data_IF_892468510083
#
_entry.id   IF_892468510083
#
_cell.length_a   1.000
_cell.length_b   1.000
_cell.length_c   1.000
_cell.angle_alpha   90.00
_cell.angle_beta   90.00
_cell.angle_gamma   90.00
#
_symmetry.space_group_name_H-M   'P 1'
#
loop_
_entity.id
_entity.type
_entity.pdbx_description
1 polymer ?
#
# COMPACT_ATOMS: atom_id res chain seq x y z
N UNK A 1 94.94 -2.09 -0.11
CA UNK A 1 94.11 -2.55 0.33
C UNK A 1 92.84 -1.64 1.07
N UNK A 2 91.84 -1.86 -0.24
CA UNK A 2 90.43 -1.66 -0.43
C UNK A 2 89.16 -2.05 0.68
N UNK A 3 88.76 -1.86 1.66
CA UNK A 3 87.48 -2.28 2.15
C UNK A 3 86.20 -1.50 1.47
N UNK A 4 85.55 -2.33 1.05
CA UNK A 4 84.53 -2.31 0.01
C UNK A 4 83.08 -2.22 1.71
N UNK A 5 82.70 -0.99 2.03
CA UNK A 5 81.80 -1.09 2.22
C UNK A 5 80.25 -1.51 1.83
N UNK A 6 79.30 -2.45 2.20
CA UNK A 6 77.90 -2.92 1.58
C UNK A 6 77.22 -1.80 2.59
N UNK A 7 76.57 -1.31 1.82
CA UNK A 7 75.11 -0.65 2.20
C UNK A 7 73.64 -1.17 1.90
N UNK A 8 73.13 -1.88 3.01
CA UNK A 8 72.10 -2.61 2.66
C UNK A 8 70.86 -1.89 3.15
N UNK A 9 69.69 -1.41 2.16
CA UNK A 9 69.07 -0.63 1.83
C UNK A 9 67.31 -0.90 2.40
N UNK A 10 67.14 -0.93 3.67
CA UNK A 10 65.52 -1.46 3.78
C UNK A 10 64.49 -0.79 2.98
N UNK A 11 64.14 -1.44 2.08
CA UNK A 11 62.74 -1.26 1.46
C UNK A 11 61.41 -1.25 2.46
N UNK A 12 60.71 -0.34 2.98
CA UNK A 12 59.45 0.21 4.07
C UNK A 12 58.59 -0.49 3.22
N UNK A 13 57.96 -1.61 2.97
CA UNK A 13 56.41 -2.20 2.64
C UNK A 13 55.18 -1.09 3.20
N UNK A 14 54.86 -0.23 2.86
CA UNK A 14 53.49 0.34 2.95
C UNK A 14 52.56 -0.30 2.82
N UNK A 15 51.98 -1.28 4.19
CA UNK A 15 50.87 -1.65 3.73
C UNK A 15 49.65 -0.58 3.77
N UNK A 16 48.93 -1.14 2.71
CA UNK A 16 47.98 0.06 2.35
C UNK A 16 46.65 -0.40 2.91
N UNK A 17 45.81 -0.12 4.02
CA UNK A 17 44.79 -0.60 4.41
C UNK A 17 43.56 -0.81 3.34
N UNK A 18 42.48 -1.74 2.85
CA UNK A 18 42.39 -1.61 1.55
C UNK A 18 40.52 -0.37 2.93
N UNK A 19 40.10 0.59 1.85
CA UNK A 19 38.78 1.39 2.01
C UNK A 19 38.26 0.51 3.03
N UNK A 20 37.96 0.78 3.94
CA UNK A 20 36.28 -0.09 4.87
C UNK A 20 35.38 0.51 4.14
N UNK A 21 35.25 -0.65 3.25
CA UNK A 21 33.18 -0.09 2.67
C UNK A 21 32.27 -0.24 3.73
N UNK A 22 32.01 1.43 3.97
CA UNK A 22 30.97 1.18 5.49
C UNK A 22 29.93 0.35 5.42
N UNK A 23 29.35 -0.37 6.66
CA UNK A 23 28.58 -1.30 6.45
C UNK A 23 27.12 -0.07 5.84
N UNK A 24 26.40 -0.24 4.74
CA UNK A 24 25.41 -0.78 4.62
C UNK A 24 24.52 -0.61 5.71
N UNK A 25 23.78 0.02 6.58
CA UNK A 25 22.86 -0.06 7.82
C UNK A 25 22.08 -1.34 7.39
N UNK A 26 21.90 -2.32 7.88
CA UNK A 26 20.89 -3.35 7.45
C UNK A 26 19.45 -3.02 7.46
N UNK A 27 18.62 -2.80 6.80
CA UNK A 27 17.38 -2.73 6.76
C UNK A 27 17.09 -3.08 7.97
N UNK A 28 15.34 -2.30 8.59
CA UNK A 28 14.75 -2.41 9.91
C UNK A 28 14.49 -3.91 9.67
N UNK A 29 14.13 -4.78 11.38
CA UNK A 29 13.46 -5.47 10.48
C UNK A 29 11.37 -5.59 10.82
N UNK A 30 10.75 -6.24 9.94
CA UNK A 30 9.49 -5.80 10.17
C UNK A 30 9.21 -5.67 11.30
N UNK A 31 9.72 -6.35 12.83
CA UNK A 31 8.91 -6.09 14.13
C UNK A 31 9.68 -3.84 14.65
N UNK A 32 10.75 -4.16 14.01
CA UNK A 32 11.51 -2.49 14.24
C UNK A 32 10.64 -1.44 13.60
N UNK A 33 9.81 -2.03 12.51
CA UNK A 33 8.97 -0.62 11.39
C UNK A 33 7.91 -0.72 12.23
N UNK A 34 7.02 -1.83 12.62
CA UNK A 34 5.61 -1.73 13.08
C UNK A 34 5.82 -1.47 14.99
N UNK A 35 7.06 -1.40 15.75
CA UNK A 35 7.39 -0.98 17.20
C UNK A 35 7.52 0.33 16.73
N UNK A 36 8.03 1.11 15.60
CA UNK A 36 8.07 2.31 15.28
C UNK A 36 6.99 3.10 15.08
N UNK A 37 6.22 2.46 14.34
CA UNK A 37 4.66 3.03 14.26
C UNK A 37 4.00 3.06 15.20
N UNK A 38 4.03 2.08 16.10
CA UNK A 38 3.00 1.90 17.70
C UNK A 38 3.45 2.85 18.58
N UNK A 39 5.40 3.32 18.60
CA UNK A 39 5.59 4.31 19.40
C UNK A 39 5.25 5.89 18.99
N UNK A 40 5.58 5.69 17.41
CA UNK A 40 4.92 7.31 16.86
C UNK A 40 3.51 7.41 17.01
N UNK A 41 2.65 6.66 16.84
CA UNK A 41 1.09 6.69 16.85
C UNK A 41 0.44 6.50 17.66
N UNK A 42 0.34 5.69 18.85
CA UNK A 42 -0.04 5.41 20.47
C UNK A 42 -0.96 4.92 19.26
N UNK A 43 -1.62 3.89 18.47
CA UNK A 43 -3.00 3.66 18.50
C UNK A 43 -3.91 2.90 19.45
N UNK A 44 -4.66 3.39 19.88
CA UNK A 44 -5.60 2.74 20.75
C UNK A 44 -5.34 0.98 21.06
N UNK A 45 -5.07 0.38 21.89
CA UNK A 45 -5.49 -1.13 22.17
C UNK A 45 -6.63 -1.78 20.79
N UNK A 46 -6.37 -3.04 20.65
CA UNK A 46 -6.95 -3.13 19.38
C UNK A 46 -7.07 -2.58 18.09
N UNK A 47 -6.21 -1.45 17.55
CA UNK A 47 -6.70 -0.88 16.62
C UNK A 47 -5.25 -0.93 15.91
N UNK A 48 -5.50 -0.45 14.68
CA UNK A 48 -4.40 -0.65 13.70
C UNK A 48 -3.23 0.88 13.77
N UNK A 49 -1.94 0.61 13.69
CA UNK A 49 -1.03 2.01 14.10
C UNK A 49 -1.14 3.00 12.46
N UNK A 50 -1.65 2.65 11.23
CA UNK A 50 -2.63 3.19 10.11
C UNK A 50 -3.35 2.63 9.82
N UNK A 51 -3.80 3.71 8.54
CA UNK A 51 -5.57 3.43 8.25
C UNK A 51 -6.43 2.84 9.93
N UNK A 52 -6.04 3.58 10.63
CA UNK A 52 -7.10 3.29 11.86
C UNK A 52 -8.78 2.98 11.84
N UNK A 53 -8.68 4.16 10.80
CA UNK A 53 -10.50 4.81 10.73
C UNK A 53 -11.17 3.48 9.21
N UNK A 54 -11.91 2.47 9.57
CA UNK A 54 -12.02 1.67 8.43
C UNK A 54 -13.68 1.67 8.54
N UNK A 55 -14.33 1.07 7.67
CA UNK A 55 -15.10 0.76 7.00
C UNK A 55 -15.13 -0.97 6.61
N UNK A 56 -16.22 -2.11 7.23
CA UNK A 56 -16.33 -2.95 6.54
C UNK A 56 -17.20 -3.10 5.70
N UNK A 57 -17.49 -3.64 4.56
CA UNK A 57 -18.47 -3.92 3.40
C UNK A 57 -18.19 -5.23 3.42
N UNK A 58 -19.21 -5.85 2.22
CA UNK A 58 -19.76 -7.11 1.58
C UNK A 58 -19.88 -7.15 0.31
N UNK A 59 -19.11 -8.15 -0.81
CA UNK A 59 -19.09 -7.63 -2.29
C UNK A 59 -19.00 -8.76 -3.01
N UNK A 60 -19.38 -8.90 -4.36
CA UNK A 60 -18.75 -10.16 -4.95
C UNK A 60 -18.23 -9.57 -6.33
N UNK A 61 -17.18 -10.26 -6.36
CA UNK A 61 -16.01 -10.00 -7.57
C UNK A 61 -16.58 -10.53 -8.59
N UNK A 62 -16.69 -10.21 -10.22
CA UNK A 62 -16.95 -10.91 -11.14
C UNK A 62 -16.06 -10.88 -12.24
N UNK A 63 -15.17 -11.82 -12.34
CA UNK A 63 -14.21 -11.60 -13.97
C UNK A 63 -14.49 -11.68 -14.80
N UNK A 64 -14.17 -10.82 -15.72
CA UNK A 64 -14.03 -10.76 -17.55
C UNK A 64 -13.63 -11.80 -17.83
N UNK A 65 -14.17 -12.67 -19.32
CA UNK A 65 -13.23 -13.71 -19.56
C UNK A 65 -12.28 -13.56 -20.07
N UNK A 66 -11.96 -12.10 -20.57
CA UNK A 66 -10.41 -12.18 -20.82
C UNK A 66 -9.23 -12.43 -19.59
N UNK A 67 -9.86 -12.27 -18.43
CA UNK A 67 -8.99 -12.62 -17.02
C UNK A 67 -8.42 -13.64 -17.14
N UNK A 68 -9.14 -14.89 -17.37
CA UNK A 68 -9.20 -16.65 -17.56
C UNK A 68 -7.91 -16.56 -18.49
N UNK A 69 -7.68 -15.73 -19.53
CA UNK A 69 -6.55 -15.69 -20.07
C UNK A 69 -5.00 -14.93 -19.92
N UNK A 70 -5.30 -14.46 -18.97
CA UNK A 70 -3.89 -13.84 -18.02
C UNK A 70 -3.50 -14.25 -17.24
N UNK A 71 -4.15 -15.06 -16.02
CA UNK A 71 -4.23 -16.22 -14.57
C UNK A 71 -4.70 -17.53 -14.62
N UNK A 72 -4.26 -18.50 -14.23
CA UNK A 72 -4.48 -19.45 -13.75
C UNK A 72 -5.32 -19.73 -12.48
N UNK A 73 -5.61 -17.91 -11.80
CA UNK A 73 -5.91 -17.47 -10.25
C UNK A 73 -7.46 -18.12 -10.55
N UNK A 74 -7.88 -18.74 -9.25
CA UNK A 74 -9.26 -19.24 -9.19
C UNK A 74 -10.20 -18.55 -9.30
N UNK A 75 -9.72 -17.12 -8.91
CA UNK A 75 -10.78 -16.06 -8.92
C UNK A 75 -11.13 -15.05 -10.33
N UNK A 76 -10.46 -15.61 -11.25
CA UNK A 76 -9.81 -14.92 -12.87
C UNK A 76 -10.97 -16.55 -13.12
N UNK A 77 -12.11 -16.84 -13.12
CA UNK A 77 -12.74 -17.99 -13.80
C UNK A 77 -13.63 -18.05 -13.95
N UNK A 78 -14.26 -16.71 -14.09
CA UNK A 78 -15.74 -15.80 -14.65
C UNK A 78 -17.02 -16.06 -13.66
N UNK A 79 -16.51 -17.39 -12.39
CA UNK A 79 -17.82 -17.55 -11.37
C UNK A 79 -17.74 -16.08 -10.07
N UNK A 80 -18.85 -16.10 -9.75
CA UNK A 80 -19.04 -14.84 -8.94
C UNK A 80 -18.14 -15.21 -7.83
N UNK A 81 -17.40 -14.56 -7.05
CA UNK A 81 -16.30 -14.57 -5.65
C UNK A 81 -16.60 -13.60 -4.62
N UNK A 82 -17.17 -14.43 -3.71
CA UNK A 82 -17.97 -13.32 -2.30
C UNK A 82 -16.17 -12.88 -1.72
N UNK A 83 -16.28 -11.49 -1.34
CA UNK A 83 -15.14 -10.71 -1.05
C UNK A 83 -15.65 -9.87 0.07
N UNK A 84 -14.94 -10.08 0.67
CA UNK A 84 -15.11 -9.13 2.12
C UNK A 84 -13.88 -7.63 1.93
N UNK A 85 -14.53 -6.52 1.96
CA UNK A 85 -14.00 -5.35 1.63
C UNK A 85 -13.70 -4.90 2.75
N UNK A 86 -12.63 -3.71 2.99
CA UNK A 86 -12.03 -2.85 4.36
C UNK A 86 -11.52 -1.84 3.28
N UNK A 87 -13.06 -0.63 3.29
CA UNK A 87 -12.35 0.65 3.23
C UNK A 87 -12.13 1.30 4.35
N UNK A 88 -11.40 2.43 4.34
CA UNK A 88 -10.20 3.12 5.27
C UNK A 88 -9.46 4.78 4.57
N UNK A 89 -9.62 5.54 5.79
CA UNK A 89 -9.01 6.78 5.89
C UNK A 89 -7.30 6.44 6.50
N UNK A 90 -6.56 6.95 5.73
CA UNK A 90 -5.20 6.77 6.12
C UNK A 90 -5.04 7.72 7.59
N UNK A 91 -3.79 6.96 8.41
CA UNK A 91 -3.37 7.88 9.71
C UNK A 91 -3.60 7.04 10.54
N UNK A 92 -3.27 7.32 11.92
CA UNK A 92 -3.39 6.05 13.33
C UNK A 92 -5.03 6.28 14.30
N UNK A 93 -5.19 7.45 13.51
CA UNK A 93 -6.72 8.01 14.46
C UNK A 93 -7.78 7.92 13.59
N UNK A 94 -8.74 6.91 14.96
CA UNK A 94 -10.04 6.65 14.00
C UNK A 94 -10.99 7.45 13.95
N UNK A 95 -10.63 9.08 14.62
CA UNK A 95 -11.50 10.11 14.46
C UNK A 95 -10.71 11.19 13.14
N UNK A 96 -9.55 10.12 12.31
CA UNK A 96 -9.14 11.05 10.86
C UNK A 96 -9.92 11.69 10.49
N UNK A 97 -9.82 12.99 9.89
CA UNK A 97 -10.89 13.89 9.02
C UNK A 97 -11.09 13.15 7.67
N UNK A 98 -12.73 12.57 7.36
CA UNK A 98 -12.66 12.65 5.40
C UNK A 98 -12.58 13.43 4.49
N UNK A 99 -12.04 14.71 5.25
CA UNK A 99 -11.76 15.62 4.56
C UNK A 99 -10.18 16.10 3.89
N UNK A 100 -9.01 15.06 4.92
CA UNK A 100 -7.90 15.12 4.68
C UNK A 100 -7.13 14.26 3.21
N UNK A 101 -6.54 15.90 2.99
CA UNK A 101 -5.62 14.80 1.33
C UNK A 101 -4.73 14.02 1.77
N UNK A 102 -5.53 12.56 1.66
CA UNK A 102 -4.58 11.49 2.18
C UNK A 102 -5.17 10.47 1.89
N UNK A 103 -4.30 9.10 1.60
CA UNK A 103 -5.09 8.22 1.20
C UNK A 103 -5.96 7.53 1.97
N UNK A 104 -7.36 6.89 0.65
CA UNK A 104 -7.84 5.64 1.35
C UNK A 104 -7.17 5.27 0.95
N UNK A 105 -7.86 3.48 1.88
CA UNK A 105 -6.99 2.06 1.60
C UNK A 105 -8.87 1.38 0.73
N UNK A 106 -8.31 0.57 0.17
CA UNK A 106 -9.05 -0.48 0.23
C UNK A 106 -8.26 -1.79 -0.11
N UNK A 107 -8.80 -2.55 1.14
CA UNK A 107 -8.37 -3.86 1.37
C UNK A 107 -9.37 -5.07 0.62
N UNK A 108 -9.02 -6.28 0.06
CA UNK A 108 -9.71 -7.35 -0.33
C UNK A 108 -9.48 -8.53 0.33
N UNK A 109 -10.67 -9.50 0.85
CA UNK A 109 -10.34 -10.83 0.71
C UNK A 109 -11.16 -11.54 0.30
N UNK A 110 -10.95 -12.19 -0.87
CA UNK A 110 -11.84 -13.07 -1.56
C UNK A 110 -11.83 -14.26 -1.05
N UNK A 111 -13.07 -14.75 -1.07
CA UNK A 111 -13.50 -16.45 -0.63
C UNK A 111 -13.81 -17.20 -1.70
N UNK A 112 -12.57 -17.94 -2.54
CA UNK A 112 -12.56 -18.90 -3.25
C UNK A 112 -13.58 -20.04 -3.21
N UNK A 113 -13.81 -20.55 -4.33
CA UNK A 113 -15.09 -21.68 -4.48
C UNK A 113 -14.35 -23.05 -3.34
N UNK A 114 -12.72 -23.19 -3.54
CA UNK A 114 -12.50 -24.35 -2.97
C UNK A 114 -12.18 -24.14 -1.22
N UNK A 115 -12.55 -23.32 -0.69
CA UNK A 115 -12.39 -22.59 0.37
C UNK A 115 -11.35 -21.99 1.06
N UNK A 116 -10.64 -21.81 -0.05
CA UNK A 116 -8.97 -20.90 0.31
C UNK A 116 -9.46 -19.25 0.73
N UNK A 117 -8.53 -18.54 0.45
CA UNK A 117 -8.99 -16.92 0.52
C UNK A 117 -7.49 -16.66 -0.20
N UNK A 118 -7.66 -15.17 -0.90
CA UNK A 118 -6.39 -14.50 -1.40
C UNK A 118 -6.95 -12.99 -0.80
N UNK A 119 -5.80 -11.92 -0.79
CA UNK A 119 -5.99 -11.08 -0.25
C UNK A 119 -5.73 -10.12 -1.32
N UNK A 120 -6.07 -9.11 -1.47
CA UNK A 120 -5.34 -7.64 -2.08
C UNK A 120 -5.75 -5.82 -1.05
N UNK A 121 -4.61 -5.42 -1.33
CA UNK A 121 -4.30 -4.36 -0.78
C UNK A 121 -4.22 -2.96 -1.67
N UNK A 122 -4.93 -2.19 -1.25
CA UNK A 122 -4.71 -1.02 -2.87
C UNK A 122 -4.70 0.80 -1.43
N UNK A 123 -4.20 1.24 -2.66
CA UNK A 123 -4.48 2.92 -1.83
C UNK A 123 -5.10 3.72 -3.03
N UNK A 124 -5.19 5.06 -2.51
CA UNK A 124 -6.05 5.80 -3.97
C UNK A 124 -5.11 7.06 -4.11
N UNK A 125 -3.64 6.00 -4.36
CA UNK A 125 -2.62 6.98 -5.24
C UNK A 125 -2.19 6.23 -6.11
N UNK A 126 -1.64 6.12 -7.23
CA UNK A 126 -1.10 5.01 -8.17
C UNK A 126 0.25 5.00 -7.86
N UNK A 127 1.01 5.96 -6.91
CA UNK A 127 2.54 5.40 -6.17
C UNK A 127 2.51 4.99 -4.26
N UNK A 128 3.02 4.63 -4.09
CA UNK A 128 3.97 4.51 -2.85
C UNK A 128 4.56 5.67 -2.46
N UNK A 129 4.64 5.55 -1.09
CA UNK A 129 5.70 7.05 -0.51
C UNK A 129 6.82 6.63 -0.03
N UNK A 130 7.67 5.37 -0.36
CA UNK A 130 8.79 5.18 -0.18
C UNK A 130 9.46 3.77 -0.43
N UNK A 131 10.62 3.34 -1.25
CA UNK A 131 10.92 2.61 -2.01
C UNK A 131 11.89 1.50 -1.45
N UNK A 132 12.50 2.02 -0.53
CA UNK A 132 13.28 1.23 0.82
C UNK A 132 13.28 1.39 1.93
N UNK A 133 12.57 -0.14 2.10
CA UNK A 133 12.55 -0.92 3.82
C UNK A 133 13.33 0.39 4.83
N UNK A 134 14.53 0.25 4.61
CA UNK A 134 15.68 0.89 5.12
C UNK A 134 15.07 2.00 5.95
N UNK A 135 14.65 3.04 4.86
CA UNK A 135 13.83 4.41 5.39
C UNK A 135 12.86 4.51 5.99
N UNK A 136 12.12 3.47 6.47
CA UNK A 136 10.62 3.01 6.87
C UNK A 136 10.85 3.75 8.23
N UNK A 137 11.74 3.32 9.11
CA UNK A 137 11.54 3.90 10.92
C UNK A 137 11.54 5.64 10.09
N UNK A 138 12.82 6.00 9.61
CA UNK A 138 12.67 7.76 9.49
C UNK A 138 11.95 8.26 8.71
N UNK A 139 11.47 7.21 8.06
CA UNK A 139 9.80 7.99 7.66
C UNK A 139 8.60 8.27 8.86
N UNK A 140 8.39 7.22 9.51
CA UNK A 140 7.57 7.07 10.17
C UNK A 140 7.98 8.18 11.51
N UNK A 141 8.99 8.31 12.00
CA UNK A 141 9.78 9.28 12.94
C UNK A 141 9.41 10.50 12.54
N UNK A 142 9.41 10.93 10.91
CA UNK A 142 9.73 12.22 10.40
C UNK A 142 7.95 12.66 10.31
N UNK A 143 7.06 11.91 10.87
CA UNK A 143 5.53 11.91 10.93
C UNK A 143 5.19 11.65 12.14
N UNK A 144 6.02 11.62 13.45
CA UNK A 144 5.33 11.60 14.75
C UNK A 144 5.06 12.74 15.14
N UNK A 145 3.84 12.56 15.56
CA UNK A 145 2.74 14.05 16.10
C UNK A 145 3.61 14.36 17.44
N UNK A 146 3.67 16.22 17.16
CA UNK A 146 4.14 16.89 18.07
C UNK A 146 2.87 16.49 19.40
N UNK A 147 3.69 16.38 20.62
CA UNK A 147 2.50 16.36 22.03
C UNK A 147 1.64 17.84 22.13
N UNK A 148 1.88 18.74 21.83
CA UNK A 148 1.69 19.91 22.01
C UNK A 148 0.59 20.36 21.28
N UNK A 149 0.53 20.13 19.39
CA UNK A 149 0.09 20.46 18.32
C UNK A 149 -1.22 19.01 17.87
N UNK A 150 -0.65 17.72 18.73
CA UNK A 150 -1.17 16.10 17.92
C UNK A 150 -0.81 16.35 16.35
N UNK A 151 -0.40 16.90 15.77
CA UNK A 151 0.22 16.87 14.24
C UNK A 151 1.72 17.28 13.82
N UNK A 152 2.00 16.13 12.82
CA UNK A 152 3.46 16.43 12.74
C UNK A 152 3.82 17.51 12.11
N UNK A 153 5.54 17.49 12.95
CA UNK A 153 6.24 18.99 12.56
C UNK A 153 6.30 19.00 11.12
N UNK A 154 5.99 20.08 10.38
CA UNK A 154 5.79 20.28 8.56
C UNK A 154 7.68 20.18 8.29
N UNK A 155 8.67 20.55 9.14
CA UNK A 155 9.91 21.02 8.92
C UNK A 155 10.42 19.56 8.82
N UNK A 156 10.36 19.14 9.77
CA UNK A 156 10.71 17.46 10.14
C UNK A 156 10.34 17.05 8.79
N UNK A 157 9.11 16.83 8.14
CA UNK A 157 8.51 16.03 7.33
C UNK A 157 9.14 16.28 6.09
N UNK A 158 9.61 17.99 5.58
CA UNK A 158 9.93 18.41 4.98
C UNK A 158 11.69 17.79 4.70
N UNK A 159 11.83 18.11 5.90
CA UNK A 159 13.69 17.67 5.54
C UNK A 159 13.67 16.20 5.23
N UNK A 160 12.96 15.49 5.78
CA UNK A 160 12.93 13.70 5.18
C UNK A 160 12.14 13.84 3.38
N UNK A 161 11.46 14.38 3.39
CA UNK A 161 11.26 14.62 1.91
C UNK A 161 11.99 15.08 0.84
N UNK A 162 13.22 15.82 1.38
CA UNK A 162 14.11 16.32 0.58
C UNK A 162 14.98 15.51 0.56
N UNK A 163 15.53 14.67 1.64
CA UNK A 163 16.19 13.87 1.42
C UNK A 163 16.48 12.17 1.19
N UNK A 164 14.86 12.28 0.58
CA UNK A 164 14.12 11.21 0.27
C UNK A 164 13.30 11.28 -1.11
N UNK A 165 14.07 11.86 -2.52
CA UNK A 165 13.35 12.17 -3.67
C UNK A 165 12.33 11.53 -4.18
N UNK A 166 12.47 10.16 -3.63
CA UNK A 166 11.04 8.76 -4.01
C UNK A 166 9.96 9.33 -3.47
N UNK A 167 9.81 9.88 -2.41
CA UNK A 167 8.67 10.46 -1.52
C UNK A 167 7.94 11.48 -2.29
N UNK A 168 8.21 11.96 -3.49
CA UNK A 168 8.14 13.15 -4.20
C UNK A 168 6.63 13.03 -4.91
N UNK A 169 6.82 11.84 -5.56
CA UNK A 169 5.22 11.51 -6.35
C UNK A 169 3.94 11.69 -5.42
N UNK A 170 4.55 10.43 -4.41
CA UNK A 170 3.05 10.13 -3.88
C UNK A 170 2.90 11.96 -2.87
N UNK A 171 3.65 12.84 -2.62
CA UNK A 171 3.53 13.92 -1.63
C UNK A 171 2.77 14.71 -2.47
N UNK A 172 3.25 15.05 -4.46
CA UNK A 172 2.41 15.70 -4.79
C UNK A 172 0.77 15.04 -5.84
N UNK A 173 0.61 13.75 -5.33
CA UNK A 173 -0.17 13.02 -5.09
C UNK A 173 -1.33 14.06 -4.95
N UNK A 174 -0.93 13.49 -3.68
CA UNK A 174 -2.17 14.39 -2.89
C UNK A 174 -2.21 15.86 -2.41
N UNK A 175 -1.15 16.48 -2.51
CA UNK A 175 -1.40 17.82 -2.95
C UNK A 175 -2.79 18.16 -4.68
N UNK A 176 -2.73 17.85 -5.26
CA UNK A 176 -3.51 17.74 -6.07
C UNK A 176 -4.86 16.59 -6.71
N UNK A 177 -4.48 15.69 -6.01
CA UNK A 177 -5.73 14.63 -5.98
C UNK A 177 -7.00 15.33 -5.27
N UNK A 178 -8.91 15.35 -5.71
CA UNK A 178 -9.56 15.52 -5.48
C UNK A 178 -9.76 15.28 -3.89
N UNK A 179 -10.68 15.55 -2.77
CA UNK A 179 -11.18 14.59 -1.89
C UNK A 179 -12.04 13.62 -2.46
N UNK A 180 -12.37 12.50 -2.20
CA UNK A 180 -13.24 11.77 -2.86
C UNK A 180 -15.23 12.06 -2.44
N UNK A 181 -15.92 12.21 -3.29
CA UNK A 181 -17.23 12.59 -2.29
C UNK A 181 -17.96 11.58 -1.84
N UNK A 182 -16.79 10.28 -2.35
CA UNK A 182 -17.38 9.04 -1.73
C UNK A 182 -16.63 7.91 -2.12
N UNK A 183 -16.70 6.83 -1.00
CA UNK A 183 -15.50 5.93 -1.38
C UNK A 183 -15.76 5.11 -2.54
N UNK A 184 -17.16 5.52 -3.53
CA UNK A 184 -17.61 5.10 -4.67
C UNK A 184 -17.07 6.01 -5.50
N UNK A 185 -16.45 6.84 -5.38
CA UNK A 185 -16.03 7.84 -6.45
C UNK A 185 -14.43 7.70 -6.20
N UNK A 186 -13.57 6.70 -5.35
CA UNK A 186 -12.30 7.11 -5.21
C UNK A 186 -12.04 5.84 -6.14
N UNK A 187 -10.54 5.99 -6.97
CA UNK A 187 -10.31 5.11 -8.00
C UNK A 187 -8.54 4.36 -6.45
N UNK A 188 -8.71 3.44 -6.96
CA UNK A 188 -7.46 2.92 -6.44
C UNK A 188 -6.50 2.02 -7.02
N UNK A 189 -4.84 2.09 -6.47
CA UNK A 189 -4.42 1.44 -7.14
C UNK A 189 -3.39 0.14 -6.30
N UNK A 190 -3.00 -0.97 -6.93
CA UNK A 190 -2.18 -2.11 -6.32
C UNK A 190 -0.37 -1.76 -6.89
N UNK A 191 0.03 -0.46 -6.16
CA UNK A 191 0.90 -0.08 -6.62
C UNK A 191 2.66 -1.10 -6.54
N UNK A 192 1.97 -2.00 -6.11
CA UNK A 192 3.01 -3.21 -5.96
C UNK A 192 3.16 -4.21 -7.49
N UNK A 193 4.07 -4.40 -7.84
CA UNK A 193 4.19 -5.27 -9.29
C UNK A 193 3.62 -6.87 -8.69
N UNK A 194 2.90 -7.56 -9.29
CA UNK A 194 2.58 -8.65 -9.27
C UNK A 194 3.00 -9.85 -10.70
N UNK A 195 3.26 -10.74 -10.69
CA UNK A 195 3.35 -11.86 -12.08
C UNK A 195 1.98 -12.66 -12.12
N UNK A 196 1.51 -12.64 -13.47
CA UNK A 196 0.16 -13.11 -13.08
C UNK A 196 0.53 -14.39 -14.10
N UNK A 197 0.34 -15.91 -13.60
CA UNK A 197 0.87 -17.13 -14.61
C UNK A 197 -0.41 -17.24 -15.40
N UNK A 198 -0.29 -16.97 -16.67
CA UNK A 198 -1.65 -17.82 -17.23
C UNK A 198 -1.44 -19.34 -17.81
N UNK A 199 -2.00 -20.27 -18.28
CA UNK A 199 -2.39 -21.21 -19.08
C UNK A 199 -0.70 -21.61 -19.86
N UNK A 200 -0.20 -22.76 -19.36
CA UNK A 200 1.50 -23.28 -20.15
C UNK A 200 2.22 -22.38 -19.55
N UNK A 201 2.49 -21.49 -18.30
CA UNK A 201 2.64 -20.79 -17.79
C UNK A 201 3.65 -19.54 -18.27
N UNK A 202 2.72 -19.24 -18.61
CA UNK A 202 2.63 -17.87 -19.25
C UNK A 202 2.75 -17.00 -18.60
N UNK A 203 4.24 -16.11 -17.78
CA UNK A 203 4.36 -15.05 -16.88
C UNK A 203 4.48 -13.31 -17.54
N UNK A 204 3.03 -12.68 -16.59
CA UNK A 204 3.20 -11.58 -17.28
C UNK A 204 3.05 -10.20 -16.15
N UNK A 205 4.20 -9.58 -16.11
CA UNK A 205 3.91 -8.50 -14.75
C UNK A 205 2.80 -7.26 -15.08
N UNK A 206 2.58 -7.54 -14.08
CA UNK A 206 1.45 -6.24 -13.99
C UNK A 206 0.70 -5.15 -12.78
N UNK A 207 0.19 -4.39 -12.63
CA UNK A 207 -0.33 -3.68 -11.84
C UNK A 207 -1.68 -3.30 -12.05
N UNK A 208 -1.80 -3.46 -10.28
CA UNK A 208 -3.68 -3.37 -9.62
C UNK A 208 -4.52 -1.69 -10.47
N UNK A 209 -5.07 -1.29 -11.50
CA UNK A 209 -5.56 -0.38 -11.27
C UNK A 209 -7.20 -0.53 -11.31
N UNK A 210 -8.11 0.31 -10.06
CA UNK A 210 -9.48 0.00 -10.11
C UNK A 210 -10.09 1.57 -9.82
N UNK A 211 -10.74 1.48 -11.12
CA UNK A 211 -11.86 2.54 -11.44
C UNK A 211 -13.04 2.36 -10.77
N UNK A 212 -13.95 3.37 -9.92
CA UNK A 212 -14.76 3.74 -9.94
C UNK A 212 -15.72 3.64 -10.85
N UNK A 213 -16.82 2.93 -11.16
CA UNK A 213 -17.95 2.60 -12.40
C UNK A 213 -18.59 4.16 -12.24
N UNK A 214 -18.88 4.41 -10.98
CA UNK A 214 -19.48 5.97 -11.16
C UNK A 214 -18.90 7.17 -11.07
N UNK A 215 -17.51 7.23 -11.72
CA UNK A 215 -16.45 8.16 -11.72
C UNK A 215 -16.19 8.39 -10.95
N UNK A 216 -14.96 9.30 -10.88
CA UNK A 216 -14.07 9.86 -9.72
C UNK A 216 -14.68 11.30 -9.69
N UNK A 217 -15.68 11.18 -8.93
CA UNK A 217 -15.62 12.66 -8.08
C UNK A 217 -15.34 12.99 -6.88
N UNK A 218 -14.81 14.36 -7.01
CA UNK A 218 -14.18 14.91 -5.96
C UNK A 218 -15.11 16.36 -5.01
N UNK A 219 -14.84 16.41 -4.01
CA UNK A 219 -14.80 17.55 -3.14
C UNK A 219 -14.65 18.82 -3.49
N UNK A 220 -15.37 20.24 -4.14
CA UNK A 220 -15.33 20.99 -4.14
C UNK A 220 -14.32 21.73 -2.44
N UNK A 221 -13.59 23.11 -2.68
CA UNK A 221 -12.94 23.39 -1.31
C UNK A 221 -14.27 24.28 -0.54
N UNK A 222 -15.54 24.71 -1.41
CA UNK A 222 -16.72 24.75 -0.81
C UNK A 222 -17.65 23.86 0.10
N UNK A 223 -17.52 22.94 -0.56
CA UNK A 223 -18.25 22.02 -0.08
C UNK A 223 -17.28 21.17 1.11
N UNK A 224 -16.14 21.04 0.70
CA UNK A 224 -15.60 20.61 2.03
C UNK A 224 -15.10 21.26 3.64
N UNK A 225 -15.27 22.50 3.30
CA UNK A 225 -16.07 23.38 4.41
C UNK A 225 -16.96 23.35 5.36
N UNK A 226 -17.69 22.59 4.66
CA UNK A 226 -19.04 22.45 5.47
C UNK A 226 -19.31 21.00 5.64
N UNK A 227 -18.51 19.82 4.66
CA UNK A 227 -18.87 18.64 4.86
C UNK A 227 -18.16 18.32 6.72
N UNK A 228 -19.15 17.45 7.33
CA UNK A 228 -18.62 16.58 8.26
C UNK A 228 -17.27 15.95 8.42
N UNK A 229 -16.71 15.83 9.24
CA UNK A 229 -14.91 15.09 9.35
C UNK A 229 -15.32 13.97 9.37
N UNK A 230 -16.61 13.36 9.35
CA UNK A 230 -17.20 11.92 9.64
C UNK A 230 -18.19 11.18 8.26
N UNK A 231 -18.14 12.14 7.54
CA UNK A 231 -18.77 12.06 6.17
C UNK A 231 -19.00 10.51 5.33
N UNK A 232 -18.11 10.07 5.04
CA UNK A 232 -17.91 8.89 4.05
C UNK A 232 -18.60 7.59 4.26
N UNK A 233 -18.59 7.38 5.61
CA UNK A 233 -19.28 6.30 6.01
C UNK A 233 -20.19 6.32 6.01
N UNK A 234 -21.32 7.64 6.37
CA UNK A 234 -22.74 7.86 6.22
C UNK A 234 -23.09 8.18 4.80
N UNK A 235 -22.10 8.23 3.78
CA UNK A 235 -22.37 8.88 2.41
C UNK A 235 -22.47 7.50 1.74
N UNK A 236 -21.70 6.14 1.94
CA UNK A 236 -21.47 5.26 1.61
C UNK A 236 -22.38 3.87 1.55
N UNK A 237 -23.36 4.25 3.21
CA UNK A 237 -24.40 3.18 3.56
C UNK A 237 -25.37 3.95 2.55
N UNK A 238 -26.12 5.54 2.87
CA UNK A 238 -26.84 5.87 1.78
C UNK A 238 -26.97 5.51 0.02
N UNK A 239 -25.88 5.53 0.42
CA UNK A 239 -25.39 5.03 -1.64
C UNK A 239 -26.18 3.66 -1.68
N UNK A 240 -25.71 2.53 -0.95
CA UNK A 240 -25.79 1.21 -0.70
C UNK A 240 -26.90 0.69 -1.02
N UNK A 241 -28.18 1.68 0.17
CA UNK A 241 -29.33 1.93 -0.02
C UNK A 241 -30.18 2.08 -1.23
N UNK A 242 -29.63 2.21 -2.16
CA UNK A 242 -29.70 3.26 -3.69
C UNK A 242 -29.46 1.59 -4.91
N UNK A 243 -28.54 0.92 -3.97
CA UNK A 243 -28.34 0.05 -4.87
C UNK A 243 -26.50 -0.04 -4.94
N UNK A 244 -25.80 -1.04 -5.35
CA UNK A 244 -24.32 -1.56 -5.46
C UNK A 244 -23.13 -0.38 -5.66
N UNK A 245 -22.14 -0.57 -4.89
CA UNK A 245 -21.30 0.57 -5.35
C UNK A 245 -20.47 -0.35 -6.10
N UNK A 246 -19.77 -0.09 -7.53
CA UNK A 246 -19.26 -0.98 -7.97
C UNK A 246 -17.94 -0.17 -8.60
N UNK A 247 -16.76 -1.04 -8.75
CA UNK A 247 -15.60 -0.58 -9.46
C UNK A 247 -15.03 -1.75 -10.50
N UNK A 248 -14.28 -1.06 -11.58
CA UNK A 248 -13.79 -2.30 -12.58
C UNK A 248 -12.28 -2.22 -12.66
N UNK A 249 -11.92 -3.66 -12.46
CA UNK A 249 -10.81 -3.88 -11.94
C UNK A 249 -9.90 -4.10 -13.38
N UNK A 250 -8.74 -3.71 -13.33
CA UNK A 250 -7.98 -3.47 -14.59
C UNK A 250 -6.69 -4.17 -14.21
N UNK A 251 -5.60 -4.89 -15.45
CA UNK A 251 -4.33 -5.22 -15.10
C UNK A 251 -3.54 -4.14 -15.52
N UNK A 252 -2.73 -3.28 -15.57
CA UNK A 252 -2.35 -2.34 -16.52
C UNK A 252 -0.70 -3.19 -16.24
N UNK A 253 -0.31 -3.23 -17.68
CA UNK A 253 1.37 -3.57 -17.79
C UNK A 253 2.35 -2.78 -18.40
N UNK A 254 3.66 -3.00 -17.86
CA UNK A 254 4.43 -2.52 -18.37
C UNK A 254 4.78 -2.36 -20.03
N UNK A 255 5.60 -0.57 -20.08
CA UNK A 255 6.83 -1.27 -21.38
C UNK A 255 7.78 -1.53 -20.71
N UNK A 256 8.68 -1.30 -22.31
CA UNK A 256 10.04 -1.04 -22.19
C UNK A 256 10.38 -0.32 -21.05
N UNK A 257 11.67 -0.36 -19.54
CA UNK A 257 12.34 0.45 -18.87
C UNK A 257 11.31 0.64 -17.67
N UNK A 258 9.58 -0.10 -17.41
CA UNK A 258 8.80 0.50 -16.47
C UNK A 258 9.83 -0.19 -15.38
N UNK A 259 9.89 0.59 -14.20
CA UNK A 259 10.41 -0.52 -13.19
C UNK A 259 9.66 -1.11 -12.18
N UNK A 260 9.55 -2.81 -11.83
CA UNK A 260 8.69 -3.78 -11.45
C UNK A 260 8.95 -3.95 -10.45
N UNK A 261 9.96 -3.17 -9.29
CA UNK A 261 10.45 -3.80 -8.37
C UNK A 261 10.38 -2.23 -7.31
N UNK A 262 9.87 -1.14 -7.55
CA UNK A 262 9.79 0.19 -7.79
C UNK A 262 8.57 1.05 -7.29
N UNK A 263 7.77 0.74 -6.05
CA UNK A 263 6.28 1.44 -5.88
C UNK A 263 6.05 2.49 -5.85
N UNK A 264 7.39 2.91 -5.96
CA UNK A 264 7.45 4.92 -5.92
C UNK A 264 7.36 5.50 -7.09
N UNK A 265 7.78 4.78 -8.65
CA UNK A 265 7.17 5.17 -9.74
C UNK A 265 6.01 4.64 -10.54
N UNK A 266 5.34 5.46 -10.79
CA UNK A 266 3.54 5.30 -11.51
C UNK A 266 4.24 5.13 -13.03
N UNK A 267 3.71 3.56 -13.62
CA UNK A 267 3.61 3.47 -15.04
C UNK A 267 2.90 4.81 -15.78
N UNK A 268 3.34 5.06 -16.98
CA UNK A 268 2.66 5.98 -17.74
C UNK A 268 1.17 5.76 -18.05
N UNK A 269 0.12 6.40 -18.12
CA UNK A 269 -1.17 5.99 -18.00
C UNK A 269 -1.76 5.35 -19.59
N UNK A 270 -0.75 5.82 -20.19
CA UNK A 270 -0.80 4.75 -21.38
C UNK A 270 -0.45 3.17 -21.69
N UNK A 271 0.25 2.74 -21.01
CA UNK A 271 0.62 1.93 -20.39
C UNK A 271 -0.64 0.70 -21.02
N UNK A 272 -0.86 -0.44 -21.85
CA UNK A 272 -1.53 -1.39 -22.25
C UNK A 272 -2.63 -1.83 -21.05
N UNK A 273 -3.58 -1.01 -20.74
CA UNK A 273 -4.70 -1.84 -19.78
C UNK A 273 -5.60 -2.72 -20.18
N UNK A 274 -5.72 -4.08 -19.20
CA UNK A 274 -7.01 -5.25 -19.65
C UNK A 274 -8.16 -5.05 -18.50
N UNK A 275 -9.48 -4.97 -18.88
CA UNK A 275 -10.60 -4.70 -17.23
C UNK A 275 -10.56 -6.78 -17.32
N UNK A 276 -10.35 -6.74 -16.23
CA UNK A 276 -9.99 -8.58 -15.77
C UNK A 276 -11.47 -9.06 -14.68
N UNK A 277 -12.02 -8.01 -13.90
CA UNK A 277 -13.41 -8.15 -13.68
C UNK A 277 -14.08 -6.96 -13.01
N UNK A 278 -15.19 -7.05 -12.35
CA UNK A 278 -15.86 -6.15 -11.31
C UNK A 278 -16.40 -6.69 -9.84
N UNK A 279 -15.88 -5.75 -8.99
CA UNK A 279 -16.46 -5.62 -7.79
C UNK A 279 -17.86 -4.60 -7.81
N UNK A 280 -18.99 -5.43 -7.10
CA UNK A 280 -20.06 -4.80 -6.46
C UNK A 280 -19.77 -5.51 -4.99
N UNK A 281 -20.12 -3.91 -4.51
CA UNK A 281 -20.07 -4.04 -3.18
C UNK A 281 -21.53 -3.83 -2.65
N UNK A 282 -22.07 -4.42 -2.04
CA UNK A 282 -23.97 -4.45 -1.89
C UNK A 282 -24.36 -3.93 -0.08
N UNK A 283 -23.45 -4.30 0.74
CA UNK A 283 -23.69 -3.93 2.10
C UNK A 283 -22.89 -3.76 2.63
N UNK A 284 -22.80 -2.78 3.96
CA UNK A 284 -21.76 -2.45 4.81
C UNK A 284 -22.00 -2.74 6.50
N UNK A 285 -20.87 -3.12 7.12
CA UNK A 285 -21.79 -3.06 8.96
C UNK A 285 -21.92 -2.00 9.50
N UNK A 286 -23.32 -2.15 10.48
CA UNK A 286 -24.00 -1.41 10.83
C UNK A 286 -23.07 -0.32 11.91
N UNK A 287 -23.58 1.42 12.02
CA UNK A 287 -22.82 2.62 12.45
C UNK A 287 -22.56 2.09 13.98
N UNK A 288 -21.12 1.88 14.25
CA UNK A 288 -20.83 2.18 15.71
C UNK A 288 -20.37 0.17 15.52
N UNK A 289 -20.47 -0.51 15.07
CA UNK A 289 -19.84 -1.78 15.22
C UNK A 289 -18.95 -1.76 14.26
N UNK A 290 -17.52 -2.11 14.96
CA UNK A 290 -16.76 -2.69 14.56
C UNK A 290 -16.98 -4.09 14.06
N UNK A 291 -16.94 -4.07 11.95
CA UNK A 291 -17.24 -5.39 11.66
C UNK A 291 -16.01 -6.09 12.05
N UNK A 292 -16.37 -7.14 11.38
CA UNK A 292 -15.54 -8.44 11.56
C UNK A 292 -14.28 -8.22 11.07
N UNK A 293 -14.40 -7.61 9.65
CA UNK A 293 -12.84 -7.29 9.24
C UNK A 293 -11.73 -6.36 9.54
N UNK A 294 -12.17 -5.86 10.85
CA UNK A 294 -11.69 -5.08 11.73
C UNK A 294 -10.52 -5.90 12.43
N UNK A 295 -10.28 -7.13 12.72
CA UNK A 295 -9.80 -8.43 13.37
C UNK A 295 -9.39 -8.81 12.38
N UNK A 296 -9.35 -8.75 11.01
CA UNK A 296 -8.90 -9.39 10.07
C UNK A 296 -7.57 -8.73 10.05
N UNK A 297 -6.29 -9.18 9.15
CA UNK A 297 -5.34 -9.15 8.54
C UNK A 297 -5.57 -9.48 6.59
N UNK A 298 -5.19 -8.51 6.10
CA UNK A 298 -5.10 -8.15 4.92
C UNK A 298 -4.01 -8.53 3.99
N UNK A 299 -3.13 -9.61 4.36
CA UNK A 299 -1.94 -9.67 3.60
C UNK A 299 -1.80 -9.88 1.58
N UNK A 300 -1.05 -8.81 1.46
CA UNK A 300 -0.80 -8.61 0.36
C UNK A 300 0.32 -10.10 -0.67
N UNK A 301 0.65 -10.65 0.22
CA UNK A 301 1.34 -12.07 -0.31
C UNK A 301 0.65 -12.95 -0.05
N UNK A 302 -0.65 -12.66 0.67
CA UNK A 302 -1.72 -13.93 0.63
C UNK A 302 -2.73 -14.48 -1.12
N UNK A 303 -1.32 -14.61 -1.86
CA UNK A 303 -1.78 -15.00 -2.78
C UNK A 303 -2.09 -16.63 -3.55
N UNK A 304 -2.98 -16.48 -4.54
CA UNK A 304 -3.68 -18.02 -5.12
C UNK A 304 -2.40 -18.59 -5.72
N UNK A 305 -2.56 -19.70 -6.43
CA UNK A 305 -2.15 -20.44 -7.64
C UNK A 305 -2.08 -19.21 -8.61
N UNK A 306 -1.30 -18.61 -9.82
CA UNK A 306 -1.42 -17.81 -10.76
C UNK A 306 -1.04 -16.71 -10.48
N UNK A 307 -0.76 -16.10 -9.10
CA UNK A 307 -0.22 -15.14 -9.03
C UNK A 307 1.34 -15.16 -8.06
N UNK A 308 1.80 -14.13 -8.96
CA UNK A 308 3.15 -14.33 -7.53
C UNK A 308 3.90 -12.92 -7.27
N UNK A 309 4.51 -12.84 -6.08
CA UNK A 309 4.76 -11.25 -6.07
C UNK A 309 6.39 -11.01 -6.98
N UNK A 310 6.38 -9.47 -7.22
CA UNK A 310 7.53 -9.26 -7.65
C UNK A 310 8.66 -9.02 -6.30
N UNK A 311 9.72 -8.84 -6.86
CA UNK A 311 10.95 -8.33 -5.85
C UNK A 311 10.66 -7.01 -5.58
N UNK A 312 9.91 -6.30 -5.29
CA UNK A 312 9.64 -5.46 -4.53
C UNK A 312 9.94 -5.38 -3.28
N UNK A 313 11.45 -4.29 -2.83
CA UNK A 313 11.36 -4.96 -1.36
C UNK A 313 10.52 -4.74 -0.46
N UNK A 314 9.49 -3.53 -0.32
CA UNK A 314 8.14 -2.95 0.20
C UNK A 314 7.20 -4.26 0.21
N UNK A 315 6.89 -4.76 -0.60
CA UNK A 315 5.80 -5.85 -0.89
C UNK A 315 6.48 -7.09 0.06
N UNK A 316 7.74 -7.65 -0.09
CA UNK A 316 8.02 -8.42 0.66
C UNK A 316 8.42 -8.54 2.35
N UNK A 317 8.29 -7.12 2.61
CA UNK A 317 8.48 -6.93 4.13
C UNK A 317 7.04 -6.86 4.69
N UNK A 318 5.61 -6.70 3.84
CA UNK A 318 4.69 -6.71 4.48
C UNK A 318 3.46 -7.83 4.93
N UNK A 319 3.75 -8.68 4.60
CA UNK A 319 3.37 -10.15 4.92
C UNK A 319 3.99 -9.94 6.79
N UNK A 320 5.22 -9.96 6.95
CA UNK A 320 5.51 -10.31 8.76
C UNK A 320 5.28 -9.00 9.22
N UNK A 321 5.10 -7.90 8.75
CA UNK A 321 5.10 -6.47 9.70
C UNK A 321 3.25 -6.52 9.70
N UNK A 322 2.65 -7.18 9.24
CA UNK A 322 1.04 -7.16 9.07
C UNK A 322 0.73 -8.00 10.23
N UNK A 323 1.31 -9.55 9.87
CA UNK A 323 1.27 -10.37 10.79
C UNK A 323 1.61 -10.19 12.63
N UNK A 324 2.80 -9.49 12.40
CA UNK A 324 3.15 -8.31 14.14
C UNK A 324 1.45 -7.19 14.45
N UNK A 325 1.49 -6.74 13.44
CA UNK A 325 0.52 -5.72 14.06
C UNK A 325 -0.96 -6.59 14.37
N UNK A 326 -1.32 -7.66 13.78
CA UNK A 326 -2.26 -8.27 14.12
C UNK A 326 -2.15 -8.92 15.49
N UNK A 327 -0.80 -9.24 15.88
CA UNK A 327 -0.98 -9.81 17.12
C UNK A 327 -1.15 -8.70 18.20
N UNK A 328 0.09 -8.00 17.93
CA UNK A 328 -0.27 -6.73 18.60
C UNK A 328 -1.75 -6.16 19.09
N UNK A 329 -2.76 -6.09 18.16
CA UNK A 329 -3.78 -6.32 18.10
C UNK A 329 -5.12 -6.66 18.76
N UNK A 330 -4.49 -8.28 18.84
CA UNK A 330 -5.28 -9.14 19.41
C UNK A 330 -4.95 -9.53 20.67
N UNK A 331 -3.83 -9.01 21.09
CA UNK A 331 -3.21 -8.98 22.88
C UNK A 331 -4.33 -8.15 23.72
N UNK A 332 -4.60 -9.05 24.73
CA UNK A 332 -5.86 -7.96 25.71
C UNK A 332 -5.04 -7.01 26.06
#
# INVERSE_FOLDING_TARGET
>A
MLRHGLVIGLAGLGLVAPPMVGAQDAAPSPEAMVSAMYDAFKPPPGFRPSHAKGLCAEGTFTATPEAAGLSVAPHFRGQPVRATVRLSVAGASRKASDKARSARGMALRFHLPDGQITDMVMISAPVFGLRDPANFVALVESRRPDPATGRPDPAKVQAFNDAHPDTRAQVEHFKTAPVPASYAHAPFWGVNTFVFVGEGGRRQPARWVVEPVAGVVGLTEEQLKTMPDEFLAEEFRDRLARGPAEWDFHLQFPGEGDPLDDATVSWPADRRKVKVGRLAVTSVAPMGTPGECEREMFDPLLLPEGIEPSNDPILLVRSEAYAISLSRRLEP
#
